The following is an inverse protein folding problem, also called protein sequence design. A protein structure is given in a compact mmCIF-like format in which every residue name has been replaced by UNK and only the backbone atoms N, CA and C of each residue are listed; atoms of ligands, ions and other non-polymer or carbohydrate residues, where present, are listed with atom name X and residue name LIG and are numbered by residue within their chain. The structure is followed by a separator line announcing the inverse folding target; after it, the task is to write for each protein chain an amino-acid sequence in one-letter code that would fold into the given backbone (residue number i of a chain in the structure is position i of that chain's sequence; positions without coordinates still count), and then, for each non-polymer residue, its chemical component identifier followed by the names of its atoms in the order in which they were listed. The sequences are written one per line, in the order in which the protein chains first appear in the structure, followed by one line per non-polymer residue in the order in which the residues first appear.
data_IF_789285159143
#
_entry.id   IF_789285159143
#
_cell.length_a   1.000
_cell.length_b   1.000
_cell.length_c   1.000
_cell.angle_alpha   90.00
_cell.angle_beta   90.00
_cell.angle_gamma   90.00
#
_symmetry.space_group_name_H-M   'P 1'
#
loop_
_entity.id
_entity.type
_entity.pdbx_description
1 polymer ?
#
# COMPACT_ATOMS: atom_id res chain seq x y z
N UNK A 1 -19.51 22.29 -3.90
CA UNK A 1 -18.22 21.49 -4.42
C UNK A 1 -18.25 20.19 -3.76
N UNK A 2 -18.28 19.18 -5.15
CA UNK A 2 -18.38 17.78 -5.06
C UNK A 2 -16.78 17.26 -5.90
N UNK A 3 -16.16 16.62 -4.89
CA UNK A 3 -14.91 16.30 -4.65
C UNK A 3 -14.70 14.43 -4.69
N UNK A 4 -13.81 14.02 -4.99
CA UNK A 4 -13.64 12.39 -5.30
C UNK A 4 -12.29 12.67 -4.75
N UNK A 5 -11.89 11.81 -3.55
CA UNK A 5 -11.14 11.92 -2.69
C UNK A 5 -10.26 10.31 -2.92
N UNK A 6 -9.40 10.14 -3.33
CA UNK A 6 -8.42 8.92 -4.03
C UNK A 6 -6.97 8.95 -3.44
N UNK A 7 -6.15 7.59 -3.11
CA UNK A 7 -4.76 7.80 -2.56
C UNK A 7 -4.03 6.62 -3.01
N UNK A 8 -3.03 6.79 -2.87
CA UNK A 8 -1.91 5.01 -2.80
C UNK A 8 -2.56 4.51 -3.69
N UNK A 9 -2.25 4.93 -4.93
CA UNK A 9 -2.12 4.62 -6.34
C UNK A 9 -0.91 3.18 -6.62
N UNK A 10 -0.23 3.24 -6.15
CA UNK A 10 1.00 2.79 -6.42
C UNK A 10 1.39 2.15 -7.60
N UNK A 11 1.12 2.64 -8.84
CA UNK A 11 0.94 2.31 -10.29
C UNK A 11 2.39 1.70 -10.38
N UNK A 12 1.89 0.53 -10.79
CA UNK A 12 3.02 -0.23 -11.21
C UNK A 12 3.45 -1.49 -10.09
N UNK A 13 3.03 -1.58 -9.19
CA UNK A 13 2.86 -2.46 -7.39
C UNK A 13 3.21 -3.90 -8.47
N UNK A 14 4.11 -4.51 -7.76
CA UNK A 14 4.18 -6.07 -7.94
C UNK A 14 3.57 -6.65 -6.66
N UNK A 15 3.00 -7.74 -7.04
CA UNK A 15 2.20 -8.57 -5.57
C UNK A 15 3.06 -10.23 -5.84
N UNK A 16 3.25 -10.38 -5.65
CA UNK A 16 3.81 -11.64 -5.20
C UNK A 16 4.60 -11.82 -6.69
N UNK A 17 5.16 -10.85 -7.61
CA UNK A 17 6.23 -11.20 -8.37
C UNK A 17 5.53 -10.73 -9.82
N UNK A 18 3.94 -10.79 -9.72
CA UNK A 18 3.47 -10.35 -11.09
C UNK A 18 3.17 -8.62 -10.68
N UNK A 19 3.11 -7.92 -11.56
CA UNK A 19 2.47 -6.79 -11.87
C UNK A 19 0.95 -6.74 -12.17
N UNK A 20 0.46 -5.63 -10.70
CA UNK A 20 -0.85 -5.53 -10.94
C UNK A 20 -1.55 -4.53 -11.74
N UNK A 21 -0.82 -3.53 -13.00
CA UNK A 21 -1.04 -2.90 -13.54
C UNK A 21 -2.24 -2.73 -14.72
N UNK A 22 -2.66 -4.03 -14.61
CA UNK A 22 -3.50 -4.80 -15.27
C UNK A 22 -4.95 -4.68 -14.59
N UNK A 23 -4.84 -4.60 -13.45
CA UNK A 23 -5.88 -4.67 -12.48
C UNK A 23 -6.06 -3.42 -12.29
N UNK A 24 -4.86 -2.40 -11.79
CA UNK A 24 -5.19 -1.43 -11.38
C UNK A 24 -5.88 -0.19 -12.84
N UNK A 25 -5.55 -0.78 -13.89
CA UNK A 25 -6.01 -0.66 -14.86
C UNK A 25 -7.42 -0.43 -15.39
N UNK A 26 -8.22 -1.88 -15.13
CA UNK A 26 -9.44 -2.26 -14.67
C UNK A 26 -10.08 -1.29 -14.08
N UNK A 27 -10.02 -1.30 -12.56
CA UNK A 27 -10.32 -0.11 -11.55
C UNK A 27 -10.46 0.87 -12.20
N UNK A 28 -9.40 1.72 -12.60
CA UNK A 28 -9.22 2.95 -12.76
C UNK A 28 -9.89 3.40 -13.67
N UNK A 29 -10.27 2.34 -15.15
CA UNK A 29 -11.09 2.68 -16.63
C UNK A 29 -12.75 2.50 -16.50
N UNK A 30 -12.77 1.30 -15.54
CA UNK A 30 -14.24 0.12 -15.80
C UNK A 30 -15.28 0.46 -14.32
N UNK A 31 -14.19 1.88 -13.60
CA UNK A 31 -15.34 1.86 -11.96
C UNK A 31 -14.78 3.37 -11.76
N UNK A 32 -13.69 3.98 -11.72
CA UNK A 32 -13.09 5.27 -11.11
C UNK A 32 -13.82 6.28 -12.19
N UNK A 33 -13.47 6.27 -13.51
CA UNK A 33 -13.49 7.52 -14.19
C UNK A 33 -15.26 7.23 -14.56
N UNK A 34 -15.88 6.29 -14.95
CA UNK A 34 -17.72 6.08 -14.58
C UNK A 34 -18.38 7.20 -13.74
N UNK A 35 -17.42 6.85 -12.41
CA UNK A 35 -17.87 7.32 -11.18
C UNK A 35 -17.85 8.94 -11.06
N UNK A 36 -16.71 9.57 -11.68
CA UNK A 36 -16.39 10.96 -11.81
C UNK A 36 -17.69 11.51 -12.54
N UNK A 37 -18.13 10.62 -13.40
CA UNK A 37 -19.29 10.91 -14.48
C UNK A 37 -20.98 11.07 -13.99
N UNK A 38 -21.34 9.70 -13.38
CA UNK A 38 -21.94 9.68 -12.66
C UNK A 38 -22.79 10.31 -11.45
N UNK A 39 -21.61 10.38 -10.66
CA UNK A 39 -21.41 11.90 -9.46
C UNK A 39 -21.83 12.78 -9.54
N UNK A 40 -21.32 13.59 -10.87
CA UNK A 40 -20.83 15.08 -11.05
C UNK A 40 -20.05 15.21 -10.41
N UNK A 41 -18.46 14.15 -10.50
CA UNK A 41 -17.36 14.94 -9.58
C UNK A 41 -17.01 16.53 -9.76
N UNK A 42 -16.63 17.43 -9.33
CA UNK A 42 -16.19 18.84 -9.86
C UNK A 42 -14.70 18.84 -9.79
N UNK A 43 -13.65 17.92 -8.99
CA UNK A 43 -12.42 17.97 -8.41
C UNK A 43 -12.27 16.87 -7.98
N UNK A 44 -10.96 16.32 -8.69
CA UNK A 44 -10.43 15.25 -8.35
C UNK A 44 -9.02 15.14 -7.36
N UNK A 45 -9.09 14.31 -6.07
CA UNK A 45 -7.71 14.54 -5.65
C UNK A 45 -7.40 13.00 -5.40
N UNK A 46 -5.89 13.18 -5.43
CA UNK A 46 -4.65 11.89 -5.68
C UNK A 46 -3.72 12.22 -4.28
N UNK A 47 -4.16 12.10 -3.51
CA UNK A 47 -3.11 12.55 -2.18
C UNK A 47 -2.16 11.58 -1.78
N UNK A 48 -1.02 11.35 -2.85
CA UNK A 48 0.29 11.11 -2.70
C UNK A 48 0.10 9.40 -3.49
N UNK A 49 1.28 8.94 -3.28
CA UNK A 49 1.80 7.61 -3.98
C UNK A 49 1.03 7.13 -5.41
N UNK A 50 1.61 7.74 -6.25
CA UNK A 50 1.03 7.89 -7.73
C UNK A 50 1.60 6.71 -7.90
N UNK A 51 2.87 6.58 -7.96
CA UNK A 51 3.81 5.09 -8.31
C UNK A 51 3.83 4.25 -7.31
N UNK A 52 4.43 3.41 -7.37
CA UNK A 52 5.21 2.16 -6.46
C UNK A 52 6.27 2.57 -6.03
N UNK A 53 7.15 3.10 -7.00
CA UNK A 53 8.25 3.42 -6.72
C UNK A 53 9.30 4.78 -7.67
N UNK A 54 9.77 5.38 -7.19
CA UNK A 54 10.50 6.67 -7.77
C UNK A 54 11.18 6.04 -9.26
N UNK A 55 11.07 5.38 -9.60
CA UNK A 55 11.55 4.48 -11.53
C UNK A 55 10.10 3.86 -11.77
N UNK A 56 9.28 4.35 -11.91
CA UNK A 56 7.90 3.43 -12.54
C UNK A 56 8.27 2.93 -13.93
N UNK A 57 7.83 1.38 -13.56
CA UNK A 57 7.69 1.01 -15.18
C UNK A 57 6.98 1.88 -16.19
N UNK A 58 7.48 1.87 -17.88
CA UNK A 58 6.86 2.26 -18.70
C UNK A 58 5.24 2.38 -18.57
N UNK A 59 4.56 0.90 -18.66
CA UNK A 59 3.24 0.02 -18.29
C UNK A 59 2.61 1.62 -17.38
N UNK A 60 3.11 1.89 -16.40
CA UNK A 60 2.51 2.38 -15.21
C UNK A 60 2.49 3.75 -15.46
N UNK A 61 3.53 4.58 -16.13
CA UNK A 61 3.33 6.26 -16.75
C UNK A 61 2.33 5.83 -17.64
N UNK A 62 1.97 5.09 -18.42
CA UNK A 62 1.15 5.75 -19.69
C UNK A 62 -0.41 4.83 -19.47
N UNK A 63 -0.17 4.47 -18.21
CA UNK A 63 -1.60 4.29 -17.08
C UNK A 63 -2.22 5.70 -16.60
N UNK A 64 -0.76 6.25 -16.19
CA UNK A 64 -1.55 7.42 -15.34
C UNK A 64 -1.75 8.55 -16.25
N UNK A 65 -1.55 8.36 -17.48
CA UNK A 65 -1.16 9.01 -18.53
C UNK A 65 -2.50 9.09 -19.24
N UNK A 66 -2.71 8.33 -19.69
CA UNK A 66 -4.24 7.73 -20.03
C UNK A 66 -5.47 8.13 -18.70
N UNK A 67 -5.39 7.97 -17.67
CA UNK A 67 -6.37 7.91 -16.81
C UNK A 67 -6.49 9.98 -16.86
N UNK A 68 -5.28 10.26 -16.50
CA UNK A 68 -5.05 12.09 -16.07
C UNK A 68 -5.70 12.73 -17.32
N UNK A 69 -5.31 12.26 -18.77
CA UNK A 69 -6.02 12.82 -19.96
C UNK A 69 -7.46 12.55 -19.65
N UNK A 70 -8.25 11.69 -19.85
CA UNK A 70 -9.34 11.37 -19.14
C UNK A 70 -10.50 12.48 -18.76
N UNK A 71 -9.50 12.35 -17.45
CA UNK A 71 -9.80 13.39 -16.08
C UNK A 71 -10.01 14.71 -16.73
N UNK A 72 -8.97 14.92 -17.10
CA UNK A 72 -8.72 16.33 -17.67
C UNK A 72 -9.02 17.16 -18.92
N UNK A 73 -8.78 16.08 -19.98
CA UNK A 73 -9.20 17.05 -20.96
C UNK A 73 -10.80 16.35 -21.97
N UNK A 74 -11.01 15.19 -21.12
CA UNK A 74 -12.42 14.14 -21.71
C UNK A 74 -13.80 15.14 -20.57
N UNK A 75 -13.47 14.37 -19.92
CA UNK A 75 -14.24 14.96 -18.42
C UNK A 75 -14.37 16.39 -17.71
N UNK A 76 -13.24 17.26 -18.37
CA UNK A 76 -13.05 18.99 -18.15
C UNK A 76 -12.97 18.70 -16.11
N UNK A 77 -12.33 17.98 -15.92
CA UNK A 77 -12.70 17.82 -13.80
C UNK A 77 -11.33 18.22 -13.89
N UNK A 78 -11.08 19.20 -13.07
CA UNK A 78 -9.01 19.54 -12.36
C UNK A 78 -9.18 18.57 -11.75
N UNK A 79 -8.14 17.94 -12.00
CA UNK A 79 -6.93 16.83 -11.02
C UNK A 79 -5.98 17.52 -10.36
N UNK A 80 -6.30 17.16 -9.26
CA UNK A 80 -5.11 17.65 -7.98
C UNK A 80 -4.42 16.39 -7.63
N UNK A 81 -3.01 16.33 -7.97
CA UNK A 81 -2.27 15.15 -7.67
C UNK A 81 -1.25 15.75 -6.37
N UNK A 82 -0.21 15.13 -5.41
CA UNK A 82 0.83 15.24 -4.89
C UNK A 82 1.58 14.35 -4.76
N UNK A 83 2.72 14.39 -4.71
CA UNK A 83 3.85 13.05 -4.82
C UNK A 83 3.56 12.43 -3.16
N UNK A 84 3.33 11.43 -3.27
CA UNK A 84 4.01 10.50 -1.62
C UNK A 84 5.13 10.19 -1.36
N UNK A 85 5.71 9.54 -0.55
CA UNK A 85 6.97 8.61 -0.23
C UNK A 85 7.84 7.83 -1.29
N UNK A 86 7.07 7.09 -1.84
CA UNK A 86 7.12 6.43 -3.13
C UNK A 86 7.43 6.94 -4.45
N UNK A 87 6.92 8.23 -4.26
CA UNK A 87 7.59 8.83 -5.76
C UNK A 87 8.76 9.82 -6.24
N UNK A 88 8.84 10.06 -6.84
CA UNK A 88 10.62 11.27 -7.42
C UNK A 88 9.74 12.75 -7.43
N UNK A 89 9.70 13.23 -6.57
CA UNK A 89 9.31 14.71 -6.81
C UNK A 89 9.16 15.34 -7.82
N UNK A 90 10.52 15.21 -8.27
CA UNK A 90 11.02 16.16 -9.33
C UNK A 90 10.58 15.40 -10.84
N UNK A 91 10.27 14.06 -10.98
CA UNK A 91 9.97 13.36 -12.10
C UNK A 91 8.71 13.61 -12.07
N UNK A 92 7.85 13.17 -11.03
CA UNK A 92 6.11 13.04 -10.75
C UNK A 92 5.94 15.24 -11.39
N UNK A 93 6.75 15.86 -11.14
CA UNK A 93 6.23 17.66 -11.38
C UNK A 93 7.10 17.73 -12.49
N UNK A 94 7.42 16.69 -13.46
CA UNK A 94 7.83 17.35 -14.83
C UNK A 94 6.63 17.84 -16.04
N UNK A 95 6.76 18.77 -16.50
CA UNK A 95 6.08 19.77 -16.76
C UNK A 95 4.29 20.72 -16.23
N UNK A 96 4.84 20.35 -15.08
CA UNK A 96 3.33 20.49 -14.05
C UNK A 96 3.21 22.18 -14.40
N UNK A 97 3.86 23.16 -15.02
CA UNK A 97 3.25 24.29 -15.09
C UNK A 97 2.72 24.65 -16.58
N UNK A 98 3.03 23.67 -17.52
CA UNK A 98 2.44 23.13 -18.64
C UNK A 98 0.58 22.71 -18.59
N UNK A 99 0.80 21.59 -17.35
CA UNK A 99 -0.39 20.62 -17.36
C UNK A 99 -1.21 21.72 -16.34
N UNK A 100 -0.89 22.54 -15.58
CA UNK A 100 -1.78 22.89 -14.52
C UNK A 100 -2.69 23.98 -15.59
N UNK A 101 -2.73 24.30 -16.70
CA UNK A 101 -2.73 25.23 -17.43
C UNK A 101 -4.21 24.09 -18.45
N UNK A 102 -4.08 23.22 -17.97
CA UNK A 102 -5.06 22.05 -18.89
C UNK A 102 -5.82 21.37 -17.55
N UNK A 103 -5.97 21.95 -16.16
CA UNK A 103 -6.56 21.24 -15.28
C UNK A 103 -5.62 20.29 -14.43
N UNK A 104 -4.52 19.61 -14.93
CA UNK A 104 -3.67 18.78 -13.93
C UNK A 104 -2.99 19.70 -13.39
N UNK A 105 -2.91 19.59 -11.95
CA UNK A 105 -2.20 20.40 -10.80
C UNK A 105 -1.66 19.35 -10.11
N UNK A 106 -0.11 18.98 -10.41
CA UNK A 106 1.12 18.54 -9.94
C UNK A 106 1.64 19.47 -8.75
N UNK A 107 1.55 18.70 -7.45
CA UNK A 107 2.86 19.15 -6.49
C UNK A 107 3.58 18.20 -5.63
N UNK A 108 4.71 17.83 -6.07
CA UNK A 108 6.07 17.36 -5.49
C UNK A 108 7.08 18.24 -5.29
N UNK A 109 7.48 18.65 -6.24
CA UNK A 109 8.57 19.31 -5.86
C UNK A 109 8.69 20.93 -5.57
N UNK A 110 9.33 20.78 -4.19
CA UNK A 110 9.36 22.50 -3.24
C UNK A 110 9.90 23.49 -4.32
N UNK A 111 10.57 23.28 -4.73
CA UNK A 111 10.78 24.79 -5.30
C UNK A 111 9.82 25.12 -6.95
N UNK A 112 8.74 24.43 -6.82
CA UNK A 112 7.91 24.36 -7.31
C UNK A 112 6.03 25.05 -7.05
N UNK A 113 6.41 24.85 -6.33
CA UNK A 113 5.07 25.37 -5.01
C UNK A 113 4.97 26.59 -4.97
N UNK A 114 3.61 27.17 -5.28
CA UNK A 114 3.48 28.38 -5.83
C UNK A 114 2.28 28.98 -5.00
N UNK A 115 1.81 28.34 -4.06
CA UNK A 115 0.08 28.55 -2.75
C UNK A 115 -0.53 27.72 -3.57
N UNK A 116 -2.15 28.33 -3.18
CA UNK A 116 -2.95 27.43 -3.12
C UNK A 116 -3.68 27.23 -4.32
N UNK A 117 -4.02 25.74 -4.71
CA UNK A 117 -4.77 26.14 -6.20
C UNK A 117 -6.11 26.14 -5.92
N UNK A 118 -6.91 27.37 -6.54
CA UNK A 118 -7.91 28.21 -5.84
C UNK A 118 -8.79 27.42 -7.40
N UNK A 119 -9.62 26.72 -6.95
CA UNK A 119 -10.91 26.36 -7.92
C UNK A 119 -12.19 27.17 -7.54
N UNK A 120 -13.43 27.32 -8.04
CA UNK A 120 -14.45 27.96 -7.86
C UNK A 120 -15.58 27.16 -8.02
N UNK A 121 -16.94 27.20 -7.38
CA UNK A 121 -18.15 26.74 -7.53
C UNK A 121 -19.20 28.20 -7.69
N UNK A 122 -20.38 27.78 -7.40
CA UNK A 122 -21.25 28.53 -7.20
C UNK A 122 -21.13 29.36 -6.46
N UNK A 123 -20.88 28.98 -4.77
CA UNK A 123 -20.77 29.52 -3.75
C UNK A 123 -19.43 30.10 -3.59
N UNK A 124 -18.43 30.37 -4.26
CA UNK A 124 -17.45 31.21 -4.37
C UNK A 124 -16.16 30.12 -4.67
N UNK A 125 -15.08 30.81 -4.51
CA UNK A 125 -13.45 30.24 -4.01
C UNK A 125 -13.42 28.91 -2.64
N UNK A 126 -12.57 28.01 -3.65
CA UNK A 126 -12.08 26.84 -2.82
C UNK A 126 -11.10 26.81 -2.62
N UNK A 127 -10.22 27.06 -1.73
CA UNK A 127 -8.56 27.22 -1.98
C UNK A 127 -8.24 25.20 -1.55
N UNK A 128 -7.39 24.67 -2.56
CA UNK A 128 -6.78 23.44 -2.25
C UNK A 128 -5.48 23.70 -1.81
N UNK A 129 -4.66 23.32 -0.96
CA UNK A 129 -3.72 23.06 -0.15
C UNK A 129 -2.89 21.82 -0.78
N UNK A 130 -2.12 21.66 -1.45
CA UNK A 130 -1.44 20.72 -1.64
C UNK A 130 0.02 20.43 -1.40
N UNK A 131 -0.10 19.49 -0.46
CA UNK A 131 1.25 19.89 0.51
C UNK A 131 2.32 18.46 0.52
N UNK A 132 2.61 18.13 -0.73
CA UNK A 132 3.70 16.53 -1.10
C UNK A 132 4.36 16.19 0.28
N UNK A 133 4.43 14.60 0.40
CA UNK A 133 5.32 14.59 1.14
C UNK A 133 6.63 14.94 0.83
N UNK A 134 7.22 15.04 2.14
CA UNK A 134 8.85 16.02 1.69
C UNK A 134 9.61 15.37 3.45
N UNK A 135 10.72 15.30 3.36
CA UNK A 135 11.14 15.11 4.66
C UNK A 135 11.57 16.59 5.10
N UNK A 136 11.82 16.32 6.68
CA UNK A 136 11.88 17.46 7.12
C UNK A 136 13.59 18.40 6.80
N UNK A 137 14.70 17.92 6.30
CA UNK A 137 15.63 18.39 6.07
C UNK A 137 15.33 19.20 4.66
N UNK A 138 14.62 18.62 3.46
CA UNK A 138 14.53 18.77 2.55
C UNK A 138 13.17 20.43 2.63
N UNK A 139 12.52 20.20 3.24
CA UNK A 139 11.79 21.60 3.88
C UNK A 139 12.14 22.44 4.97
N UNK A 140 13.18 22.50 5.51
CA UNK A 140 14.10 22.91 5.92
C UNK A 140 15.07 24.00 4.95
N UNK A 141 15.40 23.31 4.07
CA UNK A 141 16.63 23.77 3.23
C UNK A 141 15.53 24.49 2.56
N UNK A 142 14.50 24.55 1.97
CA UNK A 142 13.93 24.92 1.17
C UNK A 142 12.66 26.31 1.98
N UNK A 143 12.88 26.20 3.26
CA UNK A 143 12.30 27.31 3.76
C UNK A 143 13.66 28.32 5.06
N UNK A 144 14.58 27.63 4.33
CA UNK A 144 15.81 28.18 4.59
C UNK A 144 15.25 28.72 6.43
N UNK A 145 14.72 27.38 7.32
CA UNK A 145 14.12 27.51 8.61
C UNK A 145 14.67 26.60 9.56
N UNK A 146 15.91 26.69 9.86
CA UNK A 146 16.47 25.69 10.82
C UNK A 146 16.22 25.07 12.31
N UNK A 147 15.01 25.44 12.57
CA UNK A 147 14.29 25.33 13.70
C UNK A 147 13.33 23.66 13.35
N UNK A 148 13.26 23.47 12.05
CA UNK A 148 12.24 22.21 11.55
C UNK A 148 13.16 21.19 11.63
N UNK A 149 13.28 20.02 12.16
CA UNK A 149 13.42 18.85 13.28
C UNK A 149 12.95 17.43 12.68
N UNK A 150 11.45 18.01 12.88
CA UNK A 150 10.32 16.58 12.96
C UNK A 150 9.72 16.89 11.53
N UNK A 151 8.75 15.83 11.52
CA UNK A 151 7.95 15.90 10.53
C UNK A 151 6.55 16.77 10.94
N UNK A 152 6.33 17.21 11.78
CA UNK A 152 5.16 18.06 12.42
C UNK A 152 5.26 19.08 11.97
N UNK A 153 6.79 19.64 12.53
CA UNK A 153 7.03 21.02 12.22
C UNK A 153 7.36 21.25 10.56
N UNK A 154 8.02 20.25 10.18
CA UNK A 154 7.72 20.50 8.61
C UNK A 154 6.79 20.60 7.88
N UNK A 155 5.63 19.83 8.32
CA UNK A 155 4.20 20.10 7.71
C UNK A 155 3.23 21.12 7.86
N UNK A 156 3.69 21.83 9.52
CA UNK A 156 3.04 22.75 9.49
C UNK A 156 3.33 24.26 9.05
N UNK A 157 5.38 24.16 8.61
CA UNK A 157 5.41 25.16 8.13
C UNK A 157 5.00 24.81 6.31
N UNK A 158 5.28 23.75 5.88
CA UNK A 158 5.06 23.98 4.92
C UNK A 158 3.36 24.35 4.13
N UNK A 159 2.40 23.73 5.11
CA UNK A 159 0.96 24.44 5.48
C UNK A 159 1.02 26.12 5.46
N UNK A 160 2.06 26.74 6.28
CA UNK A 160 1.80 27.91 6.49
C UNK A 160 2.01 28.10 5.41
N UNK A 161 3.35 27.92 4.75
CA UNK A 161 3.91 28.63 3.53
C UNK A 161 2.88 28.68 2.00
N UNK A 162 2.39 27.35 1.66
CA UNK A 162 1.15 26.76 0.79
C UNK A 162 -0.18 27.43 1.23
N UNK A 163 -0.70 27.63 2.49
CA UNK A 163 -1.69 28.27 2.55
C UNK A 163 -1.68 30.04 2.47
N UNK A 164 -0.69 30.50 1.88
CA UNK A 164 -0.80 31.78 1.76
C UNK A 164 -2.22 32.41 0.77
N UNK A 165 -2.91 33.28 1.34
CA UNK A 165 -4.00 33.95 0.59
C UNK A 165 -5.20 33.23 0.71
N UNK A 166 -5.40 32.06 1.31
CA UNK A 166 -6.99 31.37 1.59
C UNK A 166 -7.73 32.11 2.95
N UNK A 167 -7.43 33.07 3.28
CA UNK A 167 -7.76 34.10 4.31
C UNK A 167 -9.95 34.02 3.66
N UNK A 168 -10.78 33.82 4.80
CA UNK A 168 -12.10 33.58 4.32
C UNK A 168 -12.49 32.81 3.62
N UNK A 169 -11.56 31.59 2.84
CA UNK A 169 -12.24 30.86 1.63
C UNK A 169 -12.63 29.41 2.36
N UNK A 170 -13.30 28.75 1.68
CA UNK A 170 -13.58 27.14 2.26
C UNK A 170 -12.08 26.88 1.54
N UNK A 171 -11.19 25.78 2.29
CA UNK A 171 -10.27 25.13 2.33
C UNK A 171 -10.01 23.83 2.38
N UNK A 172 -9.48 22.89 1.38
CA UNK A 172 -9.20 21.36 1.68
C UNK A 172 -7.42 21.26 1.60
N UNK A 173 -7.55 20.39 2.64
CA UNK A 173 -5.97 20.47 2.09
C UNK A 173 -5.61 18.98 2.11
N UNK A 174 -4.65 19.00 0.85
CA UNK A 174 -3.79 17.30 0.46
C UNK A 174 -3.03 17.06 0.90
N UNK A 175 -2.35 15.93 1.76
CA UNK A 175 -1.03 15.73 2.42
C UNK A 175 -1.14 14.26 2.39
N UNK A 176 0.03 13.83 2.45
CA UNK A 176 0.54 12.26 2.31
C UNK A 176 1.44 12.48 3.65
N UNK A 177 1.49 12.01 4.72
CA UNK A 177 1.52 11.84 6.22
C UNK A 177 1.23 10.58 7.11
N UNK A 178 1.50 10.29 7.73
CA UNK A 178 0.92 9.68 9.23
C UNK A 178 0.36 10.75 10.37
N UNK A 179 -0.78 10.39 9.90
CA UNK A 179 -0.73 10.99 11.20
C UNK A 179 -1.43 10.14 13.13
N UNK A 180 -1.56 10.95 13.81
CA UNK A 180 -1.40 9.91 15.34
C UNK A 180 -2.98 9.29 15.12
N UNK A 181 -3.14 8.25 15.47
CA UNK A 181 -4.29 7.63 15.35
C UNK A 181 -4.64 6.46 14.60
N UNK A 182 -3.94 6.81 13.11
CA UNK A 182 -4.28 5.80 11.97
C UNK A 182 -3.45 4.32 12.48
N UNK A 183 -3.99 3.53 11.49
CA UNK A 183 -4.03 2.08 11.26
C UNK A 183 -2.70 1.67 10.45
N UNK A 184 -1.96 0.94 10.36
CA UNK A 184 -1.18 0.19 8.97
C UNK A 184 -1.23 -0.67 8.69
N UNK A 185 -1.17 -1.05 7.89
CA UNK A 185 -0.86 -2.64 7.27
C UNK A 185 1.23 -3.01 6.59
N UNK A 186 0.56 -3.98 6.10
CA UNK A 186 2.31 -4.47 5.87
C UNK A 186 2.83 -3.89 4.33
N UNK A 187 2.47 -3.78 3.56
CA UNK A 187 2.85 -3.08 2.17
C UNK A 187 2.77 -1.90 2.50
N UNK A 188 2.89 -0.31 3.20
CA UNK A 188 3.29 0.83 3.59
C UNK A 188 4.62 0.51 4.34
N UNK A 189 5.50 1.10 3.64
CA UNK A 189 6.54 1.90 3.89
C UNK A 189 6.87 2.24 5.47
N UNK A 190 6.89 1.58 6.69
CA UNK A 190 6.90 2.00 7.67
C UNK A 190 7.84 3.64 7.30
N UNK A 191 7.16 4.89 7.76
CA UNK A 191 7.98 6.00 7.50
C UNK A 191 9.43 6.17 8.89
N UNK A 192 9.05 5.43 10.00
CA UNK A 192 9.64 5.06 10.90
C UNK A 192 10.64 3.98 11.37
N UNK A 193 11.82 4.20 12.03
CA UNK A 193 12.23 3.33 13.04
C UNK A 193 12.39 4.31 14.05
N UNK A 194 10.90 4.59 15.23
CA UNK A 194 10.99 5.29 16.60
C UNK A 194 10.23 6.08 16.69
N UNK A 195 9.21 6.35 15.63
CA UNK A 195 7.81 7.26 15.90
C UNK A 195 8.05 8.99 16.28
N UNK A 196 9.17 9.07 15.55
CA UNK A 196 9.69 11.22 15.03
C UNK A 196 8.59 11.35 14.02
N UNK A 197 7.98 10.42 13.30
CA UNK A 197 6.96 10.91 12.57
C UNK A 197 5.52 11.16 12.16
N UNK A 198 4.99 10.65 13.30
CA UNK A 198 4.23 11.31 14.06
C UNK A 198 3.27 12.78 13.38
N UNK A 199 2.48 13.14 12.85
CA UNK A 199 1.14 14.07 12.94
C UNK A 199 0.02 14.19 13.64
N UNK A 200 0.21 15.16 14.94
CA UNK A 200 -1.26 15.62 15.47
C UNK A 200 -2.04 15.66 14.40
N UNK A 201 -2.89 15.53 14.74
CA UNK A 201 -4.40 16.03 13.46
C UNK A 201 -5.05 16.92 14.06
N UNK A 202 -4.38 18.14 14.98
CA UNK A 202 -5.36 19.44 15.22
C UNK A 202 -4.20 20.05 14.32
N UNK A 203 -3.28 19.59 13.72
CA UNK A 203 -2.57 20.44 12.70
C UNK A 203 -3.32 20.62 11.31
N UNK A 204 -4.58 20.29 11.14
CA UNK A 204 -5.53 20.43 9.84
C UNK A 204 -6.99 21.14 10.65
N UNK A 205 -6.97 21.35 11.48
CA UNK A 205 -7.71 22.43 12.35
C UNK A 205 -8.75 23.30 11.60
N UNK A 206 -8.15 24.20 10.80
CA UNK A 206 -7.99 24.84 10.06
C UNK A 206 -8.79 24.76 8.62
N UNK A 207 -8.54 23.53 8.55
CA UNK A 207 -9.51 22.94 7.05
C UNK A 207 -10.70 22.46 6.80
N UNK A 208 -11.90 22.86 5.78
CA UNK A 208 -12.92 21.66 5.75
C UNK A 208 -12.74 20.52 5.93
N UNK A 209 -12.40 20.71 4.84
CA UNK A 209 -11.12 18.87 4.56
C UNK A 209 -10.63 18.20 4.54
N UNK A 210 -9.83 17.51 5.07
CA UNK A 210 -8.34 16.52 4.59
C UNK A 210 -8.12 15.49 3.94
N UNK A 211 -7.95 15.49 2.95
CA UNK A 211 -7.60 14.43 1.93
C UNK A 211 -6.02 13.83 2.22
N UNK A 212 -6.12 13.00 3.39
CA UNK A 212 -4.98 11.83 3.34
C UNK A 212 -4.59 10.94 2.56
N UNK A 213 -3.51 10.21 2.22
CA UNK A 213 -2.51 9.14 1.52
C UNK A 213 -1.36 8.92 2.66
N UNK A 214 -0.92 7.73 2.31
CA UNK A 214 -0.12 6.80 3.01
C UNK A 214 -0.51 5.59 3.64
N UNK A 215 -1.36 5.90 4.51
CA UNK A 215 -2.53 4.15 4.99
C UNK A 215 -2.79 4.39 3.86
N UNK A 216 -3.35 2.47 3.68
CA UNK A 216 -3.77 1.83 1.98
C UNK A 216 -4.92 1.50 3.51
N UNK A 217 -5.54 1.62 4.37
CA UNK A 217 -6.94 1.45 4.53
C UNK A 217 -7.29 2.48 5.16
N UNK A 218 -8.74 2.73 4.22
CA UNK A 218 -9.88 3.54 4.33
C UNK A 218 -10.05 4.31 5.94
N UNK A 219 -9.93 4.91 5.93
CA UNK A 219 -9.85 5.66 7.65
C UNK A 219 -10.33 6.97 7.78
N UNK A 220 -10.88 7.26 9.36
CA UNK A 220 -11.01 8.69 9.63
C UNK A 220 -9.56 8.77 11.02
N UNK A 221 -9.31 9.62 11.05
CA UNK A 221 -8.32 10.41 12.24
C UNK A 221 -9.09 11.60 12.92
N UNK A 222 -8.98 11.41 14.17
CA UNK A 222 -9.40 12.66 15.11
C UNK A 222 -10.84 13.08 14.82
N UNK A 223 -11.18 13.67 13.81
CA UNK A 223 -12.31 14.34 13.21
C UNK A 223 -12.94 13.07 11.70
N UNK A 224 -14.51 13.22 11.47
CA UNK A 224 -14.64 12.85 10.35
C UNK A 224 -14.54 13.27 9.22
N UNK A 225 -13.89 14.81 9.03
CA UNK A 225 -13.45 15.03 7.93
C UNK A 225 -12.38 15.32 7.61
N UNK A 226 -11.07 14.37 8.27
CA UNK A 226 -9.81 13.94 7.89
C UNK A 226 -9.62 12.72 7.86
N UNK A 227 -9.55 12.46 6.76
CA UNK A 227 -9.77 10.82 6.33
C UNK A 227 -8.48 10.51 5.14
N UNK A 228 -8.09 9.40 5.01
CA UNK A 228 -7.40 8.27 4.55
C UNK A 228 -8.61 7.87 3.22
N UNK A 229 -8.23 8.09 2.15
CA UNK A 229 -8.74 7.52 0.95
C UNK A 229 -8.45 6.26 1.33
N UNK A 230 -7.21 5.35 1.40
CA UNK A 230 -6.55 4.49 1.19
C UNK A 230 -6.38 3.85 -0.28
N UNK A 231 -5.99 2.83 -0.14
CA UNK A 231 -4.99 1.98 -1.92
C UNK A 231 -6.57 1.82 -2.75
N UNK A 232 -6.48 1.76 -3.93
CA UNK A 232 -7.10 1.60 -5.31
C UNK A 232 -7.09 0.09 -4.74
N UNK A 233 -6.30 -0.86 -4.43
CA UNK A 233 -6.63 -2.36 -4.54
C UNK A 233 -6.01 -2.70 -3.22
N UNK A 234 -5.77 -4.20 -2.55
CA UNK A 234 -5.24 -4.75 -1.62
C UNK A 234 -3.95 -4.91 -1.74
N UNK A 235 -2.69 -4.76 -1.83
CA UNK A 235 -1.41 -4.44 -1.33
C UNK A 235 -0.68 -5.42 -0.68
N UNK A 236 -1.13 -5.80 0.35
CA UNK A 236 -0.75 -7.21 0.81
C UNK A 236 -1.79 -7.82 1.92
N UNK A 237 -1.50 -9.28 2.09
CA UNK A 237 -2.63 -9.98 2.85
C UNK A 237 -3.09 -9.86 4.16
N UNK A 238 -2.20 -8.85 4.48
CA UNK A 238 -2.97 -8.13 5.89
C UNK A 238 -4.28 -7.24 5.41
N UNK A 239 -4.32 -6.84 4.24
CA UNK A 239 -5.26 -5.79 3.52
C UNK A 239 -6.69 -6.77 3.08
N UNK A 240 -6.35 -8.23 3.44
CA UNK A 240 -7.76 -9.30 2.65
C UNK A 240 -8.74 -8.66 3.14
N UNK A 241 -9.45 -8.31 4.64
CA UNK A 241 -10.59 -7.99 4.96
C UNK A 241 -10.57 -6.16 4.54
N UNK A 242 -9.42 -5.20 4.44
CA UNK A 242 -10.11 -4.32 3.88
C UNK A 242 -11.14 -4.03 2.47
N UNK A 243 -11.75 -3.08 2.66
CA UNK A 243 -12.57 -2.91 1.36
C UNK A 243 -11.72 -1.33 0.94
N UNK A 244 -11.01 -1.69 -0.52
CA UNK A 244 -10.46 -0.28 -1.31
C UNK A 244 -11.53 0.56 -2.27
N UNK A 245 -11.03 1.59 -2.45
CA UNK A 245 -12.11 2.75 -2.87
C UNK A 245 -11.53 3.83 -2.97
N UNK A 246 -12.76 4.86 -3.05
CA UNK A 246 -12.71 6.19 -2.97
C UNK A 246 -13.20 6.72 -1.88
N UNK A 247 -13.34 7.99 -1.79
CA UNK A 247 -14.35 8.84 -0.52
C UNK A 247 -15.12 10.01 -1.62
N UNK A 248 -16.48 10.18 -1.60
CA UNK A 248 -17.28 11.25 -2.26
C UNK A 248 -17.32 12.30 -1.22
N UNK A 249 -16.94 13.12 -1.46
CA UNK A 249 -17.00 14.20 -0.88
C UNK A 249 -17.71 15.67 -1.42
N UNK A 250 -18.77 15.91 -0.02
CA UNK A 250 -19.62 17.06 -0.73
C UNK A 250 -19.03 18.74 0.20
N UNK A 251 -18.88 19.69 -0.36
CA UNK A 251 -18.58 20.79 0.45
C UNK A 251 -19.60 21.76 0.29
N UNK A 252 -20.36 22.60 0.77
CA UNK A 252 -20.85 23.30 0.68
C UNK A 252 -20.52 24.75 0.98
N UNK A 253 -21.54 25.53 0.57
CA UNK A 253 -21.95 26.82 0.52
C UNK A 253 -20.69 27.54 2.35
N UNK A 254 -21.62 26.87 2.90
CA UNK A 254 -21.16 27.36 4.09
C UNK A 254 -19.86 26.56 4.85
N UNK A 255 -19.11 25.97 3.99
CA UNK A 255 -18.09 25.31 4.55
C UNK A 255 -18.62 23.71 5.21
N UNK A 256 -19.59 23.15 5.44
CA UNK A 256 -19.75 21.94 6.08
C UNK A 256 -19.41 20.57 4.99
N UNK A 257 -18.87 19.40 5.62
CA UNK A 257 -18.85 18.41 4.46
C UNK A 257 -19.54 17.51 4.84
N UNK A 258 -19.65 16.24 4.18
CA UNK A 258 -20.35 15.21 4.16
C UNK A 258 -19.38 14.54 3.24
N UNK A 259 -19.33 13.07 3.66
CA UNK A 259 -18.57 12.19 2.85
C UNK A 259 -19.01 10.51 2.69
N UNK A 260 -18.82 10.00 2.05
CA UNK A 260 -19.17 8.53 1.70
C UNK A 260 -17.96 7.83 1.28
N UNK A 261 -17.78 6.57 1.56
CA UNK A 261 -16.87 5.89 0.99
C UNK A 261 -17.71 4.95 -0.18
N UNK A 262 -17.32 4.83 -1.48
CA UNK A 262 -17.59 4.14 -2.56
C UNK A 262 -16.37 3.28 -2.59
N UNK A 263 -16.91 1.99 -2.33
CA UNK A 263 -16.13 0.88 -2.59
C UNK A 263 -15.79 0.43 -4.13
N UNK A 264 -13.97 -0.13 -4.55
CA UNK A 264 -13.93 -0.30 -5.81
C UNK A 264 -13.93 -1.68 -5.84
N UNK A 265 -13.84 -2.63 -6.87
CA UNK A 265 -13.50 -4.15 -7.00
C UNK A 265 -13.07 -3.94 -7.84
N UNK A 266 -11.79 -5.06 -7.91
CA UNK A 266 -11.01 -5.98 -8.42
C UNK A 266 -11.91 -6.49 -9.54
N UNK A 267 -10.85 -6.95 -10.22
CA UNK A 267 -11.67 -8.30 -11.44
C UNK A 267 -10.83 -9.38 -10.54
N UNK A 268 -9.62 -9.38 -9.90
CA UNK A 268 -9.18 -10.60 -8.52
C UNK A 268 -8.61 -10.02 -7.51
N UNK A 269 -9.75 -10.57 -6.45
CA UNK A 269 -9.36 -9.92 -5.01
C UNK A 269 -8.26 -10.99 -4.15
N UNK A 270 -8.19 -10.27 -3.06
CA UNK A 270 -7.14 -11.16 -2.17
C UNK A 270 -7.71 -11.73 -1.12
N UNK A 271 -7.62 -12.42 -0.78
CA UNK A 271 -8.19 -13.62 -0.12
C UNK A 271 -7.24 -14.60 1.21
N UNK A 272 -7.41 -14.85 1.95
CA UNK A 272 -6.81 -15.55 3.24
C UNK A 272 -8.11 -16.79 3.37
N UNK A 273 -7.81 -18.34 2.91
CA UNK A 273 -8.36 -19.30 2.55
C UNK A 273 -7.79 -19.77 3.74
N UNK A 274 -8.41 -20.53 5.12
CA UNK A 274 -7.90 -21.05 6.05
C UNK A 274 -8.75 -22.22 6.51
N UNK A 275 -8.13 -23.36 7.25
CA UNK A 275 -8.39 -24.65 7.74
C UNK A 275 -7.47 -25.72 6.74
N UNK A 276 -8.11 -26.83 6.94
CA UNK A 276 -7.11 -27.95 6.04
C UNK A 276 -6.85 -27.84 4.96
N UNK A 277 -6.17 -28.29 4.16
CA UNK A 277 -5.64 -28.22 2.70
C UNK A 277 -6.48 -28.92 1.86
N UNK A 278 -7.51 -30.40 3.05
CA UNK A 278 -8.63 -30.84 2.29
C UNK A 278 -9.86 -30.43 2.20
N UNK A 279 -10.27 -29.71 3.29
CA UNK A 279 -11.45 -28.65 3.34
C UNK A 279 -11.43 -27.81 2.29
N UNK A 280 -10.10 -27.34 1.93
CA UNK A 280 -9.89 -25.99 1.26
C UNK A 280 -10.13 -26.31 -0.21
N UNK A 281 -9.62 -27.71 -0.67
CA UNK A 281 -9.84 -28.23 -1.66
C UNK A 281 -10.73 -28.70 -2.45
N UNK A 282 -11.96 -29.26 -1.16
CA UNK A 282 -13.17 -29.64 -1.21
C UNK A 282 -14.24 -28.62 -1.58
N UNK A 283 -14.12 -27.82 -0.92
CA UNK A 283 -14.75 -26.83 -0.66
C UNK A 283 -15.72 -25.82 -2.21
N UNK A 284 -16.91 -25.98 -2.01
CA UNK A 284 -17.48 -25.03 -3.65
C UNK A 284 -16.78 -23.71 -3.15
N UNK A 285 -16.08 -23.00 -4.30
CA UNK A 285 -15.59 -21.54 -4.60
C UNK A 285 -16.35 -20.74 -5.52
N UNK A 286 -16.72 -20.03 -6.03
CA UNK A 286 -17.20 -19.66 -7.32
C UNK A 286 -16.07 -18.29 -7.54
N UNK A 287 -14.91 -18.53 -6.90
CA UNK A 287 -14.03 -17.26 -7.22
C UNK A 287 -12.41 -17.48 -7.02
N UNK A 288 -12.13 -18.58 -7.32
CA UNK A 288 -11.33 -19.45 -8.31
C UNK A 288 -9.80 -18.52 -8.44
N UNK A 289 -10.59 -17.55 -9.27
CA UNK A 289 -9.54 -16.47 -10.29
C UNK A 289 -9.12 -15.70 -9.10
N UNK A 290 -9.29 -15.57 -7.74
CA UNK A 290 -8.75 -14.76 -6.40
C UNK A 290 -7.40 -14.80 -6.62
N UNK A 291 -6.73 -13.69 -5.90
CA UNK A 291 -5.32 -13.86 -5.08
C UNK A 291 -5.26 -14.23 -4.20
N UNK A 292 -5.04 -15.56 -4.11
CA UNK A 292 -5.38 -16.43 -2.88
C UNK A 292 -3.55 -16.87 -1.70
N UNK A 293 -4.01 -16.36 -0.50
CA UNK A 293 -2.99 -17.40 0.09
C UNK A 293 -3.59 -18.40 0.54
N UNK A 294 -3.27 -19.81 0.71
CA UNK A 294 -4.01 -20.59 1.72
C UNK A 294 -2.90 -20.66 3.15
N UNK A 295 -3.86 -20.52 4.38
CA UNK A 295 -3.36 -20.57 5.32
C UNK A 295 -3.93 -22.06 5.88
N UNK A 296 -2.70 -23.24 5.91
CA UNK A 296 -3.20 -24.12 6.87
C UNK A 296 -2.78 -24.89 7.77
N UNK A 297 -4.13 -25.49 8.27
CA UNK A 297 -3.78 -25.66 9.46
C UNK A 297 -2.97 -26.86 9.86
N UNK A 298 -3.03 -27.79 8.91
CA UNK A 298 -2.49 -29.34 8.89
C UNK A 298 -0.56 -29.71 9.19
N UNK A 299 -0.67 -30.67 10.21
CA UNK A 299 0.27 -30.82 11.09
C UNK A 299 1.67 -31.29 9.67
N UNK A 300 0.61 -32.33 9.16
CA UNK A 300 1.57 -33.19 8.09
C UNK A 300 2.53 -32.31 6.61
N UNK A 301 3.69 -32.96 6.28
CA UNK A 301 3.51 -32.21 5.36
C UNK A 301 2.54 -32.25 3.76
N UNK A 302 1.89 -31.43 3.10
CA UNK A 302 1.11 -31.51 1.88
C UNK A 302 2.24 -32.14 1.09
N UNK A 303 2.19 -33.15 0.33
CA UNK A 303 3.29 -33.26 -1.08
C UNK A 303 2.34 -32.44 -2.38
N UNK A 304 3.33 -31.54 -2.89
CA UNK A 304 2.45 -30.87 -4.12
C UNK A 304 1.75 -29.74 -3.65
N UNK A 305 1.90 -29.30 -2.69
CA UNK A 305 0.64 -28.50 -1.71
C UNK A 305 0.34 -27.20 -2.94
N UNK A 306 1.38 -26.37 -3.25
CA UNK A 306 1.22 -25.09 -4.13
C UNK A 306 0.53 -25.77 -5.60
N UNK A 307 1.12 -26.84 -5.88
CA UNK A 307 1.22 -26.88 -7.85
C UNK A 307 -0.53 -27.94 -7.33
N UNK A 308 -1.32 -28.27 -6.64
CA UNK A 308 -2.39 -28.63 -6.10
C UNK A 308 -3.51 -27.78 -6.29
N UNK A 309 -2.80 -26.75 -4.98
CA UNK A 309 -3.97 -25.69 -4.79
C UNK A 309 -3.66 -24.50 -6.35
N UNK A 310 -3.05 -24.38 -7.23
CA UNK A 310 -3.27 -23.88 -8.38
C UNK A 310 -3.90 -24.53 -9.25
N UNK A 311 -4.11 -25.80 -9.30
CA UNK A 311 -5.44 -26.94 -9.71
C UNK A 311 -6.57 -26.28 -9.73
N UNK A 312 -7.01 -25.64 -8.51
CA UNK A 312 -8.08 -25.24 -8.13
C UNK A 312 -8.46 -23.82 -8.40
N UNK A 313 -7.32 -22.84 -7.59
CA UNK A 313 -6.94 -21.11 -7.79
C UNK A 313 -5.73 -21.09 -8.47
N UNK A 314 -5.69 -21.08 -9.95
CA UNK A 314 -4.97 -20.68 -10.66
C UNK A 314 -4.26 -19.72 -10.24
N UNK A 315 -4.42 -18.17 -9.26
CA UNK A 315 -3.46 -16.95 -8.83
C UNK A 315 -3.74 -17.38 -7.62
N UNK A 316 -3.46 -18.31 -7.14
CA UNK A 316 -3.13 -18.89 -6.07
C UNK A 316 -1.62 -18.35 -5.59
N UNK A 317 -1.01 -17.22 -4.37
CA UNK A 317 0.35 -16.93 -4.87
C UNK A 317 1.09 -17.39 -3.22
N UNK A 318 0.39 -17.66 -2.47
CA UNK A 318 1.11 -18.62 -1.28
C UNK A 318 0.30 -19.56 -0.72
N UNK A 319 1.34 -20.63 0.33
CA UNK A 319 0.46 -21.60 0.98
C UNK A 319 1.58 -20.94 2.24
N UNK A 320 1.23 -21.33 3.49
CA UNK A 320 1.32 -21.23 4.90
C UNK A 320 1.13 -22.38 5.72
N UNK A 321 1.43 -22.80 6.80
CA UNK A 321 1.67 -23.51 7.68
C UNK A 321 1.82 -23.69 8.72
N UNK A 322 1.42 -22.43 9.53
CA UNK A 322 2.00 -21.65 10.64
C UNK A 322 2.24 -22.50 12.04
N UNK A 323 1.59 -24.18 11.96
CA UNK A 323 1.56 -25.11 12.68
C UNK A 323 2.91 -25.75 13.13
N UNK A 324 4.00 -25.52 11.38
CA UNK A 324 4.65 -26.01 11.30
C UNK A 324 6.28 -24.80 11.00
N UNK A 325 5.75 -23.83 11.34
CA UNK A 325 6.60 -22.97 11.73
C UNK A 325 7.11 -22.73 13.29
N UNK A 326 8.19 -23.44 13.99
CA UNK A 326 8.24 -23.21 14.87
C UNK A 326 9.16 -21.79 15.06
N UNK A 327 8.45 -21.07 16.59
CA UNK A 327 8.79 -19.40 17.04
C UNK A 327 10.17 -19.97 16.98
N UNK A 328 10.67 -18.64 16.27
CA UNK A 328 12.02 -18.49 16.52
C UNK A 328 12.61 -18.17 17.51
N UNK A 329 11.90 -18.54 19.12
CA UNK A 329 11.79 -18.11 20.39
C UNK A 329 12.90 -18.93 21.44
N UNK A 330 13.46 -20.43 20.53
CA UNK A 330 13.40 -21.36 21.77
C UNK A 330 14.86 -21.67 21.17
N UNK A 331 15.89 -21.35 20.19
CA UNK A 331 16.75 -21.69 19.98
C UNK A 331 18.10 -20.95 20.02
N UNK A 332 18.86 -20.96 21.05
CA UNK A 332 20.37 -20.09 21.06
C UNK A 332 20.93 -19.97 19.72
N UNK A 333 21.24 -18.57 19.19
CA UNK A 333 21.71 -18.22 18.00
C UNK A 333 23.63 -18.88 17.73
N UNK A 334 23.69 -20.21 18.37
CA UNK A 334 25.15 -20.32 18.46
C UNK A 334 25.07 -21.67 18.29
N UNK A 335 24.51 -22.17 16.91
CA UNK A 335 24.53 -23.03 16.22
C UNK A 335 26.27 -23.38 15.21
N UNK A 336 27.14 -23.60 15.80
CA UNK A 336 28.55 -24.18 15.01
C UNK A 336 28.23 -25.27 14.16
N UNK A 337 27.44 -24.27 13.02
CA UNK A 337 27.69 -25.48 11.67
C UNK A 337 29.01 -26.30 11.23
N UNK A 338 29.94 -25.52 11.49
CA UNK A 338 31.20 -26.12 11.44
C UNK A 338 32.02 -27.62 12.21
N UNK A 339 31.35 -27.98 13.59
CA UNK A 339 31.37 -28.91 14.61
C UNK A 339 30.48 -29.76 14.53
N UNK A 340 29.56 -29.70 13.48
CA UNK A 340 28.16 -30.38 13.68
C UNK A 340 27.81 -31.75 12.22
N UNK A 341 28.25 -32.74 12.63
CA UNK A 341 27.29 -34.06 11.63
C UNK A 341 26.55 -33.78 11.05
N UNK A 342 26.61 -34.15 9.61
CA UNK A 342 25.07 -33.91 8.84
C UNK A 342 23.83 -35.14 9.45
N UNK A 343 24.27 -36.01 10.46
CA UNK A 343 22.95 -36.89 10.59
C UNK A 343 22.83 -35.91 12.04
N UNK A 344 23.65 -35.22 12.86
CA UNK A 344 23.32 -34.60 13.81
C UNK A 344 22.18 -33.12 13.50
N UNK A 345 22.80 -32.38 12.10
CA UNK A 345 22.03 -31.13 11.61
C UNK A 345 20.97 -31.86 11.15
N UNK A 346 20.76 -33.05 10.71
CA UNK A 346 18.89 -33.58 10.22
C UNK A 346 18.36 -33.80 11.27
N UNK A 347 19.06 -34.61 12.32
CA UNK A 347 18.42 -35.02 13.66
C UNK A 347 17.94 -33.33 14.83
N UNK A 348 18.93 -32.28 14.19
CA UNK A 348 18.45 -31.28 14.84
C UNK A 348 17.45 -30.40 14.06
N UNK A 349 17.43 -30.42 12.71
CA UNK A 349 16.00 -30.09 11.39
C UNK A 349 14.69 -31.16 12.17
N UNK A 350 15.38 -32.41 12.31
CA UNK A 350 13.86 -33.05 12.61
C UNK A 350 13.17 -32.75 13.77
N UNK A 351 14.08 -32.72 14.56
CA UNK A 351 13.60 -32.21 16.16
C UNK A 351 13.08 -30.85 16.07
N UNK A 352 13.78 -30.18 15.50
CA UNK A 352 12.91 -28.55 15.07
C UNK A 352 11.62 -28.39 14.44
N UNK A 353 11.22 -29.54 13.79
CA UNK A 353 10.34 -29.63 12.73
C UNK A 353 9.35 -30.01 13.21
N UNK A 354 9.53 -30.83 14.41
CA UNK A 354 8.67 -32.28 15.25
C UNK A 354 9.33 -32.05 16.78
N UNK A 355 8.94 -30.66 16.97
CA UNK A 355 9.41 -30.75 18.48
C UNK A 355 8.73 -31.72 19.66
N UNK A 356 7.58 -32.21 19.37
CA UNK A 356 6.53 -32.89 20.51
C UNK A 356 6.87 -34.40 20.15
N UNK A 357 8.00 -34.69 19.11
CA UNK A 357 7.61 -36.32 18.82
C UNK A 357 9.46 -36.14 17.59
N UNK A 358 10.04 -36.61 18.59
CA UNK A 358 11.82 -36.66 18.21
C UNK A 358 11.64 -38.02 17.34
N UNK A 359 12.49 -38.38 16.20
CA UNK A 359 12.67 -39.48 15.37
C UNK A 359 12.34 -40.43 16.38
N UNK A 360 11.14 -41.20 16.40
CA UNK A 360 11.62 -42.89 16.64
C UNK A 360 12.54 -43.35 16.31
N UNK A 361 12.63 -44.68 17.27
CA UNK A 361 13.93 -45.97 17.26
C UNK A 361 14.21 -46.12 15.67
N UNK A 362 12.88 -46.50 14.78
CA UNK A 362 12.64 -46.62 13.26
C UNK A 362 13.15 -46.22 12.45
N UNK A 363 12.62 -44.58 12.60
CA UNK A 363 13.31 -43.41 11.64
C UNK A 363 14.64 -43.65 11.71
N UNK A 364 15.26 -43.04 13.14
CA UNK A 364 16.66 -43.06 13.12
C UNK A 364 17.27 -44.07 12.52
N UNK A 365 17.11 -45.45 12.81
CA UNK A 365 17.52 -47.17 12.04
C UNK A 365 17.44 -46.95 10.98
N UNK A 366 16.19 -46.15 10.35
CA UNK A 366 16.40 -45.44 8.76
C UNK A 366 17.06 -44.66 8.29
N UNK A 367 17.02 -43.38 8.70
CA UNK A 367 18.24 -42.31 8.54
C UNK A 367 19.91 -43.18 8.52
N UNK A 368 19.82 -43.80 9.43
CA UNK A 368 21.05 -44.73 9.58
C UNK A 368 21.65 -45.63 8.15
N UNK A 369 20.74 -46.38 8.55
CA UNK A 369 21.36 -47.34 7.21
C UNK A 369 20.87 -46.34 5.45
N UNK A 370 20.57 -45.27 5.34
CA UNK A 370 20.39 -44.33 4.30
C UNK A 370 21.56 -43.91 4.20
N UNK A 371 22.23 -43.17 5.54
CA UNK A 371 23.66 -42.99 5.52
C UNK A 371 24.93 -43.55 5.82
N UNK A 372 24.65 -44.61 5.85
CA UNK A 372 25.76 -45.68 5.44
C UNK A 372 25.72 -45.97 3.75
N UNK A 373 24.47 -46.50 3.36
CA UNK A 373 24.20 -46.59 2.02
C UNK A 373 25.23 -45.20 1.03
N UNK A 374 24.54 -44.05 1.43
CA UNK A 374 25.49 -43.25 0.53
C UNK A 374 26.71 -43.20 0.68
N UNK A 375 27.21 -43.30 1.93
CA UNK A 375 28.80 -42.90 2.08
C UNK A 375 29.15 -44.39 1.25
N UNK A 376 28.48 -45.56 1.40
CA UNK A 376 29.07 -46.98 0.49
C UNK A 376 28.96 -46.21 -0.74
N UNK A 377 28.04 -45.50 -1.34
CA UNK A 377 28.09 -45.16 -2.60
C UNK A 377 29.36 -43.81 -3.30
N UNK A 378 29.66 -42.89 -2.02
CA UNK A 378 30.77 -42.04 -2.36
C UNK A 378 31.84 -42.28 -1.78
N UNK A 379 31.99 -43.38 -1.31
CA UNK A 379 33.27 -44.27 -0.80
C UNK A 379 34.23 -44.67 -2.08
N UNK A 380 33.44 -44.93 -3.21
CA UNK A 380 33.60 -45.22 -4.61
C UNK A 380 34.57 -44.56 -5.41
N UNK A 381 34.74 -43.10 -4.93
CA UNK A 381 35.69 -41.94 -6.21
C UNK A 381 36.01 -41.26 -5.20
N UNK A 382 37.48 -41.96 -5.19
CA UNK A 382 39.05 -41.02 -4.93
C UNK A 382 38.83 -39.91 -4.15
N UNK A 383 39.55 -39.59 -2.73
CA UNK A 383 40.81 -40.16 -2.52
C UNK A 383 41.50 -39.11 -3.29
#
# INVERSE_FOLDING_TARGET
MRILHTADWHLGKMFYGDYLTEEQGYVLKEQFLPLLKDEGVEAVVLSGDVYDRSLPPAAAVELFDEIATKVTAELHIPFLVISGNHDSASRLSFGSALLARQGLYIAGDLDKLTGPVILRDEAGPVAFVLLPYAEPADVRHFLDDETIHDHQKALEALCAFQSRGCDGMRAVCVSHVFASGGKSSDSERPLSIGGTDLIDSAAFDRFQYTALGHLHGPQQVGRPEVRYAGSLLKYSFSEATQKKGAVLVDLDGDGKVSSQFIPLTPHHDVRILKGSFQDIMEREDDRTGDYVLARIDDTEPVLDGMARLRKKYPNAMALEAPQRCVSASAGDRDFNIRGTTEEQLFSSFAAAMRPDQPLSEKETGCLHQLWDALRKEEGGGIL
#
